data_IF_672087448637
#
_entry.id   IF_672087448637
#
_cell.length_a   1.000
_cell.length_b   1.000
_cell.length_c   1.000
_cell.angle_alpha   90.00
_cell.angle_beta   90.00
_cell.angle_gamma   90.00
#
_symmetry.space_group_name_H-M   'P 1'
#
loop_
_entity.id
_entity.type
_entity.pdbx_description
1 polymer ?
#
# COMPACT_ATOMS: atom_id res chain seq x y z
N UNK A 1 2.41 14.93 22.48
CA UNK A 1 2.17 14.11 21.02
C UNK A 1 0.93 13.45 21.08
N UNK A 2 0.09 13.36 20.17
CA UNK A 2 -1.09 12.64 19.48
C UNK A 2 -0.27 11.32 19.12
N UNK A 3 -1.05 9.97 19.50
CA UNK A 3 -0.70 9.12 19.21
C UNK A 3 -0.84 8.79 17.62
N UNK A 4 -0.19 8.68 16.97
CA UNK A 4 -0.40 8.99 15.54
C UNK A 4 -0.75 6.91 14.97
N UNK A 5 -2.00 6.99 14.79
CA UNK A 5 -2.27 5.82 14.38
C UNK A 5 -2.18 4.94 13.32
N UNK A 6 -1.64 3.61 13.84
CA UNK A 6 -1.28 2.55 12.43
C UNK A 6 -2.00 1.99 12.57
N UNK A 7 -2.91 1.33 11.11
CA UNK A 7 -3.80 -0.01 11.20
C UNK A 7 -3.17 -0.57 9.72
N UNK A 8 -3.16 -1.62 9.78
CA UNK A 8 -2.46 -3.05 8.50
C UNK A 8 -4.00 -3.92 8.42
N UNK A 9 -4.40 -3.52 6.86
CA UNK A 9 -5.39 -4.28 6.22
C UNK A 9 -4.84 -5.08 5.38
N UNK A 10 -5.39 -6.28 4.61
CA UNK A 10 -5.70 -7.39 4.12
C UNK A 10 -6.63 -7.20 3.01
N UNK A 11 -6.54 -6.89 1.79
CA UNK A 11 -7.31 -6.66 0.52
C UNK A 11 -7.38 -7.93 -0.39
N UNK A 12 -8.48 -8.78 -0.55
CA UNK A 12 -8.78 -9.82 -1.13
C UNK A 12 -8.99 -9.67 -3.24
N UNK A 13 -8.90 -10.71 -3.55
CA UNK A 13 -9.35 -10.64 -5.37
C UNK A 13 -10.69 -10.19 -5.60
N UNK A 14 -10.91 -9.44 -6.45
CA UNK A 14 -11.59 -8.17 -7.11
C UNK A 14 -11.83 -6.70 -5.84
N UNK A 15 -11.22 -6.60 -5.52
CA UNK A 15 -10.57 -5.39 -4.35
C UNK A 15 -9.77 -4.65 -4.21
N UNK A 16 -8.45 -4.52 -5.06
CA UNK A 16 -7.47 -4.18 -5.44
C UNK A 16 -7.38 -2.80 -6.02
N UNK A 17 -7.79 -2.74 -7.42
CA UNK A 17 -8.37 -1.83 -8.74
C UNK A 17 -9.23 -0.68 -8.06
N UNK A 18 -10.76 -0.81 -7.48
CA UNK A 18 -11.74 -0.69 -6.97
C UNK A 18 -11.05 0.43 -6.01
N UNK A 19 -9.98 -0.12 -4.89
CA UNK A 19 -9.78 0.54 -3.79
C UNK A 19 -8.36 1.96 -3.94
N UNK A 20 -7.71 1.07 -5.07
CA UNK A 20 -6.56 2.04 -5.69
C UNK A 20 -7.01 3.10 -6.17
N UNK A 21 -8.13 3.10 -7.44
CA UNK A 21 -9.01 4.56 -7.65
C UNK A 21 -9.74 5.17 -6.62
N UNK A 22 -10.00 4.68 -5.69
CA UNK A 22 -11.02 4.84 -4.49
C UNK A 22 -9.74 6.17 -3.52
N UNK A 23 -8.64 5.44 -3.62
CA UNK A 23 -7.66 5.89 -3.06
C UNK A 23 -7.09 7.38 -4.04
N UNK A 24 -6.95 7.35 -4.71
CA UNK A 24 -6.58 8.21 -5.50
C UNK A 24 -7.33 9.26 -6.02
N UNK A 25 -8.90 9.02 -6.11
CA UNK A 25 -10.28 9.62 -6.41
C UNK A 25 -10.06 9.91 -7.91
N UNK A 26 -10.22 8.81 -8.35
CA UNK A 26 -9.84 8.23 -10.07
C UNK A 26 -11.21 7.92 -10.56
N UNK A 27 -11.72 8.07 -11.82
CA UNK A 27 -12.92 7.55 -12.01
C UNK A 27 -14.19 7.77 -11.45
N UNK A 28 -14.66 6.91 -11.12
CA UNK A 28 -16.51 7.47 -10.17
C UNK A 28 -16.02 7.94 -8.95
N UNK A 29 -14.80 8.02 -8.79
CA UNK A 29 -14.59 8.37 -7.08
C UNK A 29 -14.26 9.94 -7.25
N UNK A 30 -13.85 10.35 -8.01
CA UNK A 30 -13.89 12.05 -8.27
C UNK A 30 -14.69 12.56 -7.98
N UNK A 31 -16.18 12.25 -7.60
CA UNK A 31 -16.78 12.67 -7.19
C UNK A 31 -16.76 13.46 -5.94
N UNK A 32 -15.93 12.43 -4.73
CA UNK A 32 -15.39 13.10 -3.33
C UNK A 32 -14.58 14.48 -3.39
N UNK A 33 -14.34 14.61 -4.46
CA UNK A 33 -13.63 16.12 -4.55
C UNK A 33 -14.34 17.33 -4.51
N UNK A 34 -15.46 16.83 -5.43
CA UNK A 34 -17.00 17.56 -5.65
C UNK A 34 -17.65 17.56 -4.13
N UNK A 35 -17.47 17.28 -3.26
CA UNK A 35 -18.25 16.92 -2.08
C UNK A 35 -16.92 17.60 -1.02
N UNK A 36 -15.91 18.06 -1.62
CA UNK A 36 -15.20 18.68 -0.15
C UNK A 36 -14.29 18.10 0.46
N UNK A 37 -14.03 16.39 -0.06
CA UNK A 37 -12.80 15.64 0.23
C UNK A 37 -11.96 16.24 -0.73
N UNK A 38 -10.61 16.43 0.33
CA UNK A 38 -9.09 16.68 -0.19
C UNK A 38 -8.59 15.57 -0.51
N UNK A 39 -7.98 15.24 -1.50
CA UNK A 39 -6.60 14.81 -2.25
C UNK A 39 -5.20 15.47 -1.68
N UNK A 40 -4.63 15.89 -1.20
CA UNK A 40 -3.06 16.39 -0.78
C UNK A 40 -2.71 15.85 -1.89
N UNK A 41 -2.03 14.77 -1.51
CA UNK A 41 -0.87 14.08 -2.47
C UNK A 41 -0.84 12.74 -2.64
N UNK A 42 -0.78 12.57 -3.73
CA UNK A 42 -0.32 10.94 -4.52
C UNK A 42 0.70 10.53 -5.32
N UNK A 43 1.28 9.22 -5.04
CA UNK A 43 2.52 8.65 -5.29
C UNK A 43 2.51 6.98 -5.28
N UNK A 44 2.99 6.87 -6.91
CA UNK A 44 2.76 5.28 -6.87
C UNK A 44 4.63 4.91 -7.04
N UNK A 45 4.96 3.41 -6.98
CA UNK A 45 6.41 3.15 -7.07
C UNK A 45 6.85 1.62 -7.67
N UNK A 46 7.66 1.29 -7.85
CA UNK A 46 8.38 -0.25 -7.97
C UNK A 46 7.40 -0.81 -9.01
N UNK A 47 6.91 0.05 -9.94
CA UNK A 47 5.62 -1.31 -10.88
C UNK A 47 6.46 -1.77 -11.39
N UNK A 48 6.24 -2.65 -12.32
CA UNK A 48 6.93 -3.85 -13.00
C UNK A 48 6.44 -2.81 -14.38
N UNK A 49 7.10 -2.71 -15.85
CA UNK A 49 7.23 -1.88 -16.86
C UNK A 49 6.36 -2.05 -17.45
N UNK A 50 5.19 -3.29 -17.34
CA UNK A 50 3.63 -2.79 -17.78
C UNK A 50 2.87 -2.11 -17.38
N UNK A 51 3.27 -1.90 -16.13
CA UNK A 51 1.65 -0.89 -15.54
C UNK A 51 2.89 0.51 -14.85
N UNK A 52 4.17 0.71 -15.31
CA UNK A 52 5.23 1.93 -14.97
C UNK A 52 4.40 3.03 -14.81
N UNK A 53 3.56 3.46 -16.04
CA UNK A 53 2.08 4.78 -15.98
C UNK A 53 1.11 4.33 -15.86
N UNK A 54 0.65 3.41 -15.52
CA UNK A 54 -0.86 3.34 -15.10
C UNK A 54 -0.84 1.90 -13.68
N UNK A 55 -0.58 2.88 -12.75
CA UNK A 55 -0.78 2.23 -10.99
C UNK A 55 -2.39 1.23 -11.15
N UNK A 56 -3.21 1.67 -12.03
CA UNK A 56 -4.73 0.89 -11.48
C UNK A 56 -3.94 -0.49 -12.74
N UNK A 57 -4.10 -0.15 -13.67
CA UNK A 57 -3.30 -1.49 -14.45
C UNK A 57 -2.69 -2.84 -13.58
N UNK A 58 -1.89 -2.31 -12.63
CA UNK A 58 -1.30 -3.15 -11.89
C UNK A 58 -2.33 -3.70 -10.36
N UNK A 59 -3.05 -3.28 -10.36
CA UNK A 59 -4.28 -3.49 -9.56
C UNK A 59 -5.38 -4.35 -9.90
N UNK A 60 -5.47 -4.52 -11.10
CA UNK A 60 -6.76 -4.53 -12.01
C UNK A 60 -5.73 -6.24 -12.27
N UNK A 61 -4.29 -6.37 -12.76
CA UNK A 61 -3.75 -7.53 -12.77
C UNK A 61 -3.58 -8.43 -11.66
N UNK A 62 -3.34 -7.28 -10.39
CA UNK A 62 -3.25 -8.18 -9.18
C UNK A 62 -4.84 -8.93 -8.94
N UNK A 63 -5.89 -8.40 -8.79
CA UNK A 63 -6.97 -8.61 -8.92
C UNK A 63 -7.52 -9.79 -9.92
N UNK A 64 -7.04 -9.86 -10.71
CA UNK A 64 -7.35 -10.95 -12.08
C UNK A 64 -6.61 -12.60 -12.02
N UNK A 65 -5.02 -12.17 -11.50
CA UNK A 65 -4.29 -13.20 -11.35
C UNK A 65 -3.31 -13.34 -10.26
N UNK A 66 -4.00 -12.91 -9.02
CA UNK A 66 -3.91 -13.67 -7.95
C UNK A 66 -4.64 -14.75 -7.32
N UNK A 67 -4.27 -15.69 -6.90
CA UNK A 67 -5.13 -16.65 -5.97
C UNK A 67 -6.53 -16.33 -5.56
N UNK A 68 -7.61 -16.76 -6.10
CA UNK A 68 -8.88 -16.11 -5.35
C UNK A 68 -9.06 -16.12 -3.59
N UNK A 69 -8.07 -17.05 -2.62
CA UNK A 69 -7.66 -16.74 -1.64
C UNK A 69 -6.29 -16.40 -1.06
N UNK A 70 -6.00 -15.33 -2.47
CA UNK A 70 -4.68 -14.53 -2.22
C UNK A 70 -4.89 -13.14 -1.17
N UNK A 71 -3.87 -12.58 -1.03
CA UNK A 71 -3.88 -11.26 -0.65
C UNK A 71 -3.40 -10.16 -1.99
N UNK A 72 -4.01 -9.60 -2.32
CA UNK A 72 -4.05 -8.81 -3.74
C UNK A 72 -3.37 -7.60 -3.36
N UNK A 73 -3.97 -7.31 -1.68
CA UNK A 73 -2.67 -5.84 -1.40
C UNK A 73 -3.29 -6.00 -0.15
N UNK A 74 -1.91 -5.69 0.78
CA UNK A 74 -2.03 -4.81 2.09
C UNK A 74 -2.24 -3.48 2.00
N UNK A 75 -2.76 -2.89 3.49
CA UNK A 75 -2.99 -1.34 3.17
C UNK A 75 -2.73 -0.89 4.62
N UNK A 76 -1.86 0.17 4.62
CA UNK A 76 -1.45 0.71 6.00
C UNK A 76 -2.25 2.07 5.76
N UNK A 77 -3.10 2.26 6.88
CA UNK A 77 -3.83 3.32 7.04
C UNK A 77 -3.30 4.19 8.08
N UNK A 78 -3.03 5.35 8.47
CA UNK A 78 -1.96 5.89 8.97
C UNK A 78 -2.18 7.56 9.03
N UNK A 79 -2.99 7.73 10.50
CA UNK A 79 -3.30 9.22 10.89
C UNK A 79 -1.36 10.23 10.78
N UNK A 80 -1.98 11.36 9.71
CA UNK A 80 -0.65 11.99 10.33
C UNK A 80 -0.95 13.46 11.11
N UNK A 81 0.18 14.29 11.69
CA UNK A 81 0.32 15.25 12.25
C UNK A 81 -0.35 16.31 11.66
N UNK A 82 -1.35 16.48 12.95
CA UNK A 82 -2.08 18.17 11.68
C UNK A 82 -1.37 19.25 11.67
N UNK A 83 -0.17 19.55 12.79
CA UNK A 83 0.74 20.48 12.20
C UNK A 83 1.49 20.44 11.69
N UNK A 84 1.90 19.74 10.54
CA UNK A 84 2.89 20.03 9.76
C UNK A 84 1.72 19.96 8.51
N UNK A 85 2.20 20.91 7.67
CA UNK A 85 1.97 21.74 6.30
C UNK A 85 1.38 20.04 5.10
N UNK A 86 1.25 20.51 4.30
CA UNK A 86 0.91 19.16 3.06
C UNK A 86 2.34 18.76 2.33
N UNK A 87 3.04 19.88 2.11
CA UNK A 87 4.55 19.42 1.89
C UNK A 87 5.02 18.27 2.66
N UNK A 88 4.89 18.74 4.28
CA UNK A 88 5.91 18.20 5.28
C UNK A 88 4.99 16.57 5.52
N UNK A 89 3.79 16.81 5.47
CA UNK A 89 3.21 15.44 5.70
C UNK A 89 3.51 14.32 4.03
N UNK A 90 3.62 15.36 3.11
CA UNK A 90 3.89 14.39 1.88
C UNK A 90 5.41 13.70 1.92
N UNK A 91 6.15 14.25 2.57
CA UNK A 91 7.97 14.12 3.24
C UNK A 91 7.90 13.25 3.60
N UNK A 92 6.70 13.32 5.24
CA UNK A 92 7.03 12.14 6.09
C UNK A 92 6.14 10.83 4.90
N UNK A 93 5.82 11.00 4.59
CA UNK A 93 4.90 9.67 3.83
C UNK A 93 6.27 8.80 2.84
N UNK A 94 6.92 9.85 2.13
CA UNK A 94 7.42 9.22 1.43
C UNK A 94 8.88 8.87 2.07
N UNK A 95 9.08 9.39 3.21
CA UNK A 95 10.24 8.79 4.09
C UNK A 95 9.89 7.32 4.70
N UNK A 96 8.89 7.42 5.51
CA UNK A 96 7.79 6.25 5.87
C UNK A 96 8.09 5.24 4.74
N UNK A 97 7.96 5.37 3.17
CA UNK A 97 7.58 4.61 2.24
C UNK A 97 8.52 4.05 2.11
N UNK A 98 9.56 4.62 2.08
CA UNK A 98 11.59 4.57 1.87
C UNK A 98 11.61 3.64 2.98
N UNK A 99 11.47 3.50 4.10
CA UNK A 99 11.80 2.80 4.93
C UNK A 99 11.01 1.62 5.11
N UNK A 100 9.84 1.66 4.88
CA UNK A 100 8.71 0.34 5.42
C UNK A 100 9.30 -0.66 3.99
N UNK A 101 8.90 -0.06 2.95
CA UNK A 101 8.10 -0.76 1.78
C UNK A 101 9.59 -0.81 0.66
N UNK A 102 10.80 0.52 0.75
CA UNK A 102 11.65 0.78 -0.28
C UNK A 102 11.42 0.28 -1.56
N UNK A 103 12.39 -0.41 -2.46
CA UNK A 103 12.57 -0.99 -3.45
C UNK A 103 12.12 -1.92 -3.81
N UNK A 104 11.58 -2.99 -2.30
CA UNK A 104 10.88 -4.27 -2.53
C UNK A 104 9.82 -4.44 -2.88
N UNK A 105 8.66 -3.57 -3.03
CA UNK A 105 7.50 -4.34 -3.55
C UNK A 105 6.50 -2.89 -3.99
N UNK A 106 6.05 -2.95 -5.01
CA UNK A 106 4.55 -2.44 -5.83
C UNK A 106 3.79 -1.36 -4.58
N UNK A 107 3.92 -0.74 -4.82
CA UNK A 107 3.09 0.70 -4.11
C UNK A 107 2.26 1.60 -4.28
N UNK A 108 0.98 1.99 -4.17
CA UNK A 108 0.29 3.44 -4.40
C UNK A 108 -0.11 3.90 -2.67
N UNK A 109 0.36 4.96 -2.60
CA UNK A 109 -0.24 5.56 -1.71
C UNK A 109 -0.85 7.03 -2.16
N UNK A 110 -2.23 7.42 -1.27
CA UNK A 110 -2.81 8.70 -1.52
C UNK A 110 -2.69 9.34 -0.15
N UNK A 111 -3.13 10.68 0.52
CA UNK A 111 -3.60 11.60 1.47
C UNK A 111 -4.45 12.31 1.75
N UNK A 112 -5.15 11.72 2.33
CA UNK A 112 -6.99 12.36 2.07
C UNK A 112 -6.95 13.44 4.20
N UNK A 113 -7.60 14.54 3.59
CA UNK A 113 -7.60 14.97 4.75
C UNK A 113 -9.19 15.59 4.77
N UNK A 114 -10.38 14.81 5.13
CA UNK A 114 -11.14 14.91 5.37
C UNK A 114 -11.63 15.54 7.24
N UNK A 115 -12.85 16.28 7.26
CA UNK A 115 -12.98 16.91 8.39
C UNK A 115 -13.04 15.42 9.51
N UNK A 116 -12.80 15.51 11.04
CA UNK A 116 -13.22 14.63 11.83
C UNK A 116 -14.60 15.11 12.88
N UNK A 117 -14.88 13.68 13.71
CA UNK A 117 -15.98 14.05 14.73
C UNK A 117 -15.63 15.67 15.37
N UNK A 118 -14.46 15.96 15.82
CA UNK A 118 -13.61 17.49 16.69
C UNK A 118 -14.47 18.23 15.66
N UNK A 119 -14.58 18.56 14.16
CA UNK A 119 -14.64 19.57 13.58
C UNK A 119 -13.31 19.97 12.68
N UNK A 120 -12.13 19.31 13.29
CA UNK A 120 -10.64 19.52 12.69
C UNK A 120 -10.66 18.51 11.91
N UNK A 121 -9.54 19.49 11.02
CA UNK A 121 -8.96 18.33 9.72
C UNK A 121 -7.88 16.80 10.24
N UNK A 122 -8.29 15.56 9.47
CA UNK A 122 -7.77 14.34 9.52
C UNK A 122 -6.96 13.83 8.64
N UNK A 123 -6.19 14.67 8.55
CA UNK A 123 -5.11 13.76 7.07
C UNK A 123 -4.52 12.16 7.97
N UNK A 124 -4.32 12.32 6.88
CA UNK A 124 -4.34 10.41 6.74
C UNK A 124 -3.71 9.75 5.72
N UNK A 125 -2.85 8.85 5.54
CA UNK A 125 -2.29 8.41 4.20
C UNK A 125 -2.93 6.79 4.18
N UNK A 126 -3.94 6.37 2.96
CA UNK A 126 -3.74 5.24 2.37
C UNK A 126 -2.60 4.43 1.67
N UNK A 127 -2.17 3.72 2.20
CA UNK A 127 -0.46 3.17 1.52
C UNK A 127 -1.29 1.81 0.85
N UNK A 128 -1.41 1.30 -0.09
CA UNK A 128 -1.50 0.19 -0.54
C UNK A 128 -0.23 -0.29 -0.95
N UNK A 129 0.20 -1.84 -0.90
CA UNK A 129 1.60 -2.24 -1.50
C UNK A 129 1.13 -3.73 -1.69
N UNK A 130 1.99 -4.54 -2.62
CA UNK A 130 1.56 -5.86 -3.05
C UNK A 130 3.02 -6.69 -1.99
N UNK A 131 2.38 -7.49 -1.86
CA UNK A 131 3.68 -8.46 -1.45
C UNK A 131 4.81 -8.82 -2.35
N UNK A 132 4.41 -8.92 -3.27
CA UNK A 132 4.91 -9.44 -4.46
C UNK A 132 6.11 -8.48 -4.60
N UNK A 133 7.58 -9.06 -4.28
CA UNK A 133 8.48 -8.86 -4.18
C UNK A 133 9.03 -8.40 -5.64
N UNK A 134 9.91 -6.85 -5.74
CA UNK A 134 10.50 -6.82 -7.17
C UNK A 134 12.13 -7.50 -6.96
N UNK A 135 12.36 -8.65 -8.10
CA UNK A 135 13.17 -9.00 -8.07
C UNK A 135 14.53 -8.87 -9.52
N UNK A 136 14.09 -8.00 -9.92
CA UNK A 136 14.63 -7.59 -11.71
C UNK A 136 14.60 -8.55 -12.64
N UNK A 137 13.36 -9.61 -12.30
CA UNK A 137 12.94 -10.35 -13.70
C UNK A 137 11.85 -10.10 -14.20
N UNK A 138 11.66 -9.52 -15.66
CA UNK A 138 10.50 -8.77 -16.36
C UNK A 138 9.61 -10.20 -16.39
N UNK A 139 8.23 -9.79 -16.30
CA UNK A 139 7.42 -10.82 -15.98
C UNK A 139 5.75 -10.08 -16.74
N UNK A 140 5.38 -10.92 -17.37
CA UNK A 140 3.93 -9.90 -18.16
C UNK A 140 2.94 -10.40 -16.71
N UNK A 141 1.93 -9.63 -16.94
CA UNK A 141 0.68 -9.19 -15.75
C UNK A 141 0.33 -10.72 -15.22
N UNK A 142 0.58 -11.86 -16.40
CA UNK A 142 -0.26 -13.28 -15.49
C UNK A 142 0.99 -14.02 -15.20
N UNK A 143 2.27 -13.67 -15.27
CA UNK A 143 3.24 -14.74 -15.09
C UNK A 143 3.65 -14.16 -13.70
N UNK A 144 3.90 -12.50 -13.36
CA UNK A 144 3.76 -11.72 -12.24
C UNK A 144 3.40 -12.15 -11.17
N UNK A 145 1.95 -12.44 -11.34
CA UNK A 145 1.20 -13.33 -10.03
C UNK A 145 1.03 -14.96 -9.52
N UNK A 146 1.90 -15.21 -10.94
CA UNK A 146 2.43 -17.02 -10.66
C UNK A 146 2.62 -17.47 -9.02
N UNK A 147 2.43 -18.81 -8.88
CA UNK A 147 3.22 -19.16 -8.00
C UNK A 147 5.04 -18.72 -8.24
N UNK A 148 5.58 -18.35 -7.08
CA UNK A 148 6.88 -18.70 -7.09
C UNK A 148 7.74 -19.76 -7.55
N UNK A 149 9.04 -20.06 -8.45
CA UNK A 149 9.71 -21.23 -8.54
C UNK A 149 10.75 -20.90 -8.29
N UNK A 150 11.16 -21.85 -6.94
CA UNK A 150 12.68 -21.33 -6.04
C UNK A 150 13.75 -22.32 -7.08
N UNK A 151 13.25 -23.05 -7.99
CA UNK A 151 14.77 -23.64 -8.91
C UNK A 151 14.95 -23.00 -10.49
N UNK A 152 13.71 -22.45 -10.85
CA UNK A 152 13.83 -21.67 -11.83
C UNK A 152 12.58 -20.31 -11.85
N UNK A 153 13.40 -18.99 -11.41
CA UNK A 153 12.71 -17.86 -10.55
C UNK A 153 12.11 -17.04 -11.52
N UNK A 154 12.28 -17.21 -12.98
CA UNK A 154 12.48 -16.79 -14.34
C UNK A 154 10.85 -17.55 -15.27
N UNK A 155 10.67 -18.75 -14.43
CA UNK A 155 9.19 -19.16 -14.94
C UNK A 155 8.37 -19.48 -13.94
N UNK A 156 8.37 -18.54 -13.09
CA UNK A 156 7.41 -18.60 -12.37
C UNK A 156 6.82 -16.79 -12.14
N UNK A 157 5.99 -16.65 -11.08
CA UNK A 157 6.13 -15.26 -10.30
C UNK A 157 7.05 -14.99 -9.49
N UNK A 158 6.44 -13.95 -9.17
CA UNK A 158 7.49 -12.81 -8.32
C UNK A 158 7.27 -13.99 -6.77
N UNK A 159 8.01 -13.51 -5.82
CA UNK A 159 8.20 -14.42 -4.30
C UNK A 159 7.40 -13.25 -3.77
N UNK A 160 6.21 -13.97 -3.45
CA UNK A 160 5.29 -13.45 -2.09
C UNK A 160 6.05 -13.68 -0.56
N UNK A 161 6.04 -11.88 0.05
CA UNK A 161 6.26 -12.00 1.54
C UNK A 161 6.53 -10.36 2.09
N UNK A 162 6.56 -9.88 3.12
CA UNK A 162 6.43 -8.67 3.66
C UNK A 162 6.81 -9.07 5.25
N UNK A 163 8.00 -8.10 5.40
CA UNK A 163 8.35 -7.91 6.63
C UNK A 163 9.53 -9.02 6.89
N UNK A 164 9.73 -9.00 8.56
CA UNK A 164 10.62 -9.80 8.84
C UNK A 164 10.18 -11.81 8.65
N UNK A 165 8.79 -11.58 8.66
CA UNK A 165 8.68 -13.13 8.51
C UNK A 165 8.25 -13.52 6.63
N UNK A 166 8.67 -12.63 5.96
CA UNK A 166 8.24 -12.47 4.63
C UNK A 166 8.54 -14.09 4.51
N UNK A 167 7.04 -14.65 3.53
CA UNK A 167 6.99 -16.25 3.35
C UNK A 167 6.25 -17.00 4.56
N UNK A 168 6.45 -16.88 5.65
CA UNK A 168 5.94 -17.32 6.99
C UNK A 168 4.23 -17.09 7.06
N UNK A 169 4.04 -18.80 7.40
CA UNK A 169 2.64 -18.66 8.07
C UNK A 169 2.64 -18.02 9.68
N UNK A 170 1.66 -16.72 10.26
CA UNK A 170 2.22 -16.43 11.32
C UNK A 170 0.96 -16.56 12.27
N UNK A 171 0.87 -16.95 13.34
CA UNK A 171 0.17 -16.90 14.66
C UNK A 171 -0.81 -15.64 14.17
N UNK A 172 -1.43 -15.55 14.86
CA UNK A 172 -2.06 -14.09 15.78
C UNK A 172 -1.15 -13.22 16.64
N UNK A 173 -0.27 -13.62 17.51
CA UNK A 173 0.43 -13.48 18.40
C UNK A 173 1.51 -12.44 17.53
N UNK A 174 2.41 -13.39 16.96
CA UNK A 174 3.42 -12.73 16.07
C UNK A 174 2.89 -11.71 14.92
N UNK A 175 1.89 -11.82 14.07
CA UNK A 175 1.06 -10.54 13.28
C UNK A 175 0.84 -9.62 14.60
N UNK A 176 0.88 -9.50 15.80
CA UNK A 176 0.70 -8.69 16.65
C UNK A 176 1.40 -7.95 17.38
N UNK A 177 2.89 -8.82 17.27
CA UNK A 177 3.88 -8.32 17.71
C UNK A 177 4.90 -7.32 16.70
N UNK A 178 4.16 -7.93 15.21
CA UNK A 178 5.18 -7.77 14.09
C UNK A 178 4.47 -5.99 13.46
N UNK A 179 2.70 -6.02 14.17
CA UNK A 179 2.08 -4.66 13.85
C UNK A 179 2.30 -3.52 15.10
N UNK A 180 2.95 -4.27 16.12
CA UNK A 180 2.77 -3.41 17.06
C UNK A 180 4.40 -2.71 16.95
N UNK A 181 5.11 -3.39 16.42
CA UNK A 181 6.85 -2.94 16.06
C UNK A 181 6.55 -2.11 15.06
N UNK A 182 5.69 -2.29 14.23
CA UNK A 182 5.25 -1.00 12.81
C UNK A 182 4.71 -0.11 13.56
N UNK A 183 4.05 0.26 14.46
CA UNK A 183 3.32 0.97 15.38
C UNK A 183 4.56 1.66 16.37
N UNK A 184 5.88 1.34 15.98
CA UNK A 184 6.86 1.75 17.07
C UNK A 184 7.52 2.27 16.19
N UNK A 185 7.64 1.88 15.00
CA UNK A 185 8.88 2.69 14.04
C UNK A 185 7.98 4.18 13.58
N UNK A 186 6.72 4.20 13.29
CA UNK A 186 6.32 4.60 12.62
C UNK A 186 6.06 5.64 14.02
N UNK A 187 6.00 5.84 15.09
CA UNK A 187 6.00 6.64 16.30
C UNK A 187 7.23 7.55 16.53
N UNK A 188 8.24 6.88 16.27
CA UNK A 188 9.54 7.31 16.21
C UNK A 188 9.97 8.94 14.84
N UNK A 189 9.14 7.99 14.11
CA UNK A 189 9.34 9.20 13.01
C UNK A 189 8.17 10.46 12.59
N UNK A 190 7.57 10.29 13.10
CA UNK A 190 6.07 11.01 12.90
C UNK A 190 6.09 12.04 14.92
#
# INVERSE_FOLDING_TARGET
MAIARLSMKVGKAGRACPHAAYIVREGQYARHLSRGEKLEACAAGNLPAWAEHDPLLFWQAADAHERSNGTTYREMEIALPRELDIEQRAALVRAFVAQEIGSRHAYQWAIHTPVAADGQAQPHVHLMFSERQVDGIERDPEQYFRRYNAKSPEKGGARKGYGPHAGQTLTRTERAADLKELRGRWQEMA
#
